data_IF_457283539779
#
_entry.id   IF_457283539779
#
_cell.length_a   1.000
_cell.length_b   1.000
_cell.length_c   1.000
_cell.angle_alpha   90.00
_cell.angle_beta   90.00
_cell.angle_gamma   90.00
#
_symmetry.space_group_name_H-M   'P 1'
#
loop_
_entity.id
_entity.type
_entity.pdbx_description
1 polymer ?
#
# COMPACT_ATOMS: atom_id res chain seq x y z
N UNK A 1 20.10 4.70 -3.78
CA UNK A 1 20.39 4.08 -2.84
C UNK A 1 21.38 3.12 -2.88
N UNK A 2 22.01 2.95 -1.70
CA UNK A 2 23.43 1.48 -2.14
C UNK A 2 22.69 0.40 -2.27
N UNK A 3 21.26 -0.08 -1.53
CA UNK A 3 21.13 -2.05 -2.30
C UNK A 3 20.71 -1.27 -3.61
N UNK A 4 20.07 -0.60 -4.20
CA UNK A 4 19.84 -0.61 -5.30
C UNK A 4 20.89 -0.28 -6.81
N UNK A 5 21.70 -0.29 -5.90
CA UNK A 5 23.13 -0.09 -6.81
C UNK A 5 24.07 -1.70 -6.63
N UNK A 6 23.31 -2.19 -5.36
CA UNK A 6 24.13 -3.37 -5.07
C UNK A 6 23.22 -4.57 -5.46
N UNK A 7 21.94 -4.40 -5.95
CA UNK A 7 20.67 -5.46 -6.82
C UNK A 7 21.37 -5.24 -8.29
N UNK A 8 21.50 -3.93 -8.61
CA UNK A 8 22.14 -3.66 -9.90
C UNK A 8 23.33 -4.90 -10.13
N UNK A 9 24.71 -4.28 -9.79
CA UNK A 9 25.71 -5.15 -9.40
C UNK A 9 25.85 -6.56 -9.14
N UNK A 10 24.65 -7.28 -9.35
CA UNK A 10 24.21 -8.69 -9.14
C UNK A 10 23.62 -9.22 -10.10
N UNK A 11 22.48 -7.92 -10.52
CA UNK A 11 22.07 -8.77 -11.80
C UNK A 11 22.89 -8.33 -12.88
N UNK A 12 23.60 -7.92 -12.96
CA UNK A 12 24.59 -7.88 -14.26
C UNK A 12 25.32 -8.70 -13.87
N UNK A 13 26.04 -9.26 -12.85
CA UNK A 13 26.92 -10.57 -12.87
C UNK A 13 26.41 -11.57 -13.05
N UNK A 14 25.03 -11.95 -12.76
CA UNK A 14 24.39 -13.09 -13.22
C UNK A 14 23.54 -12.73 -15.11
N UNK A 15 23.86 -11.64 -15.64
CA UNK A 15 23.44 -12.02 -16.73
C UNK A 15 22.07 -11.06 -16.98
N UNK A 16 21.79 -10.64 -16.06
CA UNK A 16 19.80 -10.21 -16.33
C UNK A 16 19.77 -9.73 -17.34
N UNK A 17 18.63 -9.30 -17.83
CA UNK A 17 17.83 -8.43 -18.61
C UNK A 17 17.64 -7.30 -17.67
N UNK A 18 18.37 -6.20 -17.21
CA UNK A 18 18.11 -5.27 -16.83
C UNK A 18 17.16 -3.55 -17.48
N UNK A 19 16.38 -3.38 -16.82
CA UNK A 19 15.70 -2.17 -16.95
C UNK A 19 15.63 -0.76 -15.50
N UNK A 20 15.96 0.05 -15.68
CA UNK A 20 15.83 1.50 -14.31
C UNK A 20 15.42 2.54 -14.58
N UNK A 21 14.51 2.19 -13.10
CA UNK A 21 13.26 3.45 -13.38
C UNK A 21 14.23 4.01 -11.95
N UNK A 22 14.91 5.77 -12.12
CA UNK A 22 15.00 6.37 -11.46
C UNK A 22 14.91 7.65 -11.69
N UNK A 23 14.97 9.11 -10.65
CA UNK A 23 15.41 10.14 -10.76
C UNK A 23 16.50 10.79 -11.17
N UNK A 24 17.45 9.81 -11.42
CA UNK A 24 19.02 10.69 -11.09
C UNK A 24 19.98 9.45 -10.96
N UNK A 25 21.28 10.08 -11.13
CA UNK A 25 22.10 9.78 -9.60
C UNK A 25 22.89 8.30 -10.58
N UNK A 26 23.64 8.10 -9.75
CA UNK A 26 24.65 6.58 -10.20
C UNK A 26 24.27 5.48 -10.89
N UNK A 27 22.40 5.25 -10.51
CA UNK A 27 21.46 3.94 -11.13
C UNK A 27 21.65 4.75 -12.86
N UNK A 28 21.45 5.95 -13.13
CA UNK A 28 20.74 6.81 -14.66
C UNK A 28 22.29 6.07 -15.01
N UNK A 29 23.50 6.56 -14.75
CA UNK A 29 24.44 6.90 -15.59
C UNK A 29 25.17 5.28 -15.69
N UNK A 30 24.86 4.36 -14.44
CA UNK A 30 25.13 2.89 -15.11
C UNK A 30 24.20 2.46 -16.51
N UNK A 31 22.50 2.64 -16.39
CA UNK A 31 22.06 2.31 -17.30
C UNK A 31 22.40 2.92 -18.42
N UNK A 32 22.44 4.02 -18.57
CA UNK A 32 23.07 4.75 -19.73
C UNK A 32 24.43 4.21 -20.37
N UNK A 33 25.33 4.02 -19.36
CA UNK A 33 26.84 3.44 -19.93
C UNK A 33 26.55 1.83 -20.27
N UNK A 34 25.48 1.39 -20.18
CA UNK A 34 25.34 0.06 -20.52
C UNK A 34 24.27 -0.23 -21.79
N UNK A 35 23.73 0.61 -22.03
CA UNK A 35 22.76 1.01 -22.79
C UNK A 35 21.43 0.27 -22.68
N UNK A 36 21.04 0.57 -21.46
CA UNK A 36 19.77 -0.25 -20.70
C UNK A 36 18.72 0.30 -20.48
N UNK A 37 17.62 0.14 -21.14
CA UNK A 37 16.46 0.62 -21.19
C UNK A 37 16.39 1.44 -19.85
N UNK A 38 15.69 2.84 -19.45
CA UNK A 38 15.59 4.11 -18.60
C UNK A 38 14.34 4.60 -18.78
N UNK A 39 13.72 4.80 -17.38
CA UNK A 39 12.85 5.38 -17.24
C UNK A 39 12.85 6.55 -15.89
N UNK A 40 13.07 8.21 -16.51
CA UNK A 40 13.35 8.91 -15.80
C UNK A 40 11.68 9.50 -15.09
N UNK A 41 11.75 9.46 -13.99
CA UNK A 41 10.52 10.08 -13.14
C UNK A 41 11.32 10.85 -12.43
N UNK A 42 10.08 11.98 -11.98
CA UNK A 42 10.01 13.43 -11.18
C UNK A 42 10.84 13.16 -10.12
N UNK A 43 12.01 13.98 -9.66
CA UNK A 43 13.11 14.14 -8.63
C UNK A 43 12.09 14.82 -7.41
N UNK A 44 12.91 14.92 -6.38
CA UNK A 44 11.87 15.52 -4.85
C UNK A 44 10.79 15.29 -4.52
N UNK A 45 10.28 13.89 -4.94
CA UNK A 45 9.28 13.51 -4.20
C UNK A 45 9.77 12.37 -3.38
N UNK A 46 9.05 12.42 -1.81
CA UNK A 46 9.31 11.40 -1.32
C UNK A 46 8.71 10.09 -1.89
N UNK A 47 9.99 9.14 -2.06
CA UNK A 47 9.35 7.48 -2.48
C UNK A 47 7.99 6.78 -2.31
N UNK A 48 7.25 7.32 -1.34
CA UNK A 48 5.91 6.80 -1.21
C UNK A 48 5.19 7.68 -1.89
N UNK A 49 5.00 8.86 -2.37
CA UNK A 49 4.32 9.77 -3.20
C UNK A 49 4.59 10.23 -4.76
N UNK A 50 5.73 8.85 -5.11
CA UNK A 50 6.17 8.58 -6.14
C UNK A 50 5.50 7.09 -6.77
N UNK A 51 4.71 6.41 -6.31
CA UNK A 51 3.93 5.37 -6.05
C UNK A 51 3.41 5.38 -7.82
N UNK A 52 2.80 6.17 -8.23
CA UNK A 52 1.87 6.11 -9.63
C UNK A 52 3.00 6.42 -10.82
N UNK A 53 4.22 7.38 -10.80
CA UNK A 53 5.65 7.21 -11.57
C UNK A 53 6.24 5.87 -11.43
N UNK A 54 6.39 5.28 -10.57
CA UNK A 54 7.08 4.09 -10.15
C UNK A 54 6.52 2.42 -10.64
N UNK A 55 5.21 2.61 -10.69
CA UNK A 55 3.83 1.70 -10.63
C UNK A 55 3.91 1.51 -12.76
N UNK A 56 3.15 2.94 -12.82
CA UNK A 56 3.33 3.30 -14.20
C UNK A 56 4.13 2.83 -14.86
N UNK A 57 6.22 3.27 -14.28
CA UNK A 57 6.77 2.32 -15.13
C UNK A 57 6.94 1.36 -15.17
N UNK A 58 7.40 0.75 -14.20
CA UNK A 58 7.19 -0.25 -14.17
C UNK A 58 6.54 -1.40 -15.41
N UNK A 59 4.98 -0.97 -15.09
CA UNK A 59 4.10 -1.77 -16.17
C UNK A 59 4.64 -1.30 -17.27
N UNK A 60 5.07 -0.25 -17.80
CA UNK A 60 5.52 -0.16 -18.62
C UNK A 60 6.28 -0.66 -19.86
N UNK A 61 7.76 -1.12 -18.91
CA UNK A 61 8.80 -1.71 -19.08
C UNK A 61 8.45 -3.15 -19.04
N UNK A 62 7.27 -3.81 -18.04
CA UNK A 62 7.03 -5.39 -18.21
C UNK A 62 6.34 -5.79 -19.44
N UNK A 63 5.24 -4.64 -19.54
CA UNK A 63 4.48 -4.86 -20.86
C UNK A 63 5.08 -4.82 -22.45
N UNK A 64 6.06 -3.78 -22.32
CA UNK A 64 7.26 -3.73 -23.56
C UNK A 64 7.88 -4.56 -23.47
N UNK A 65 8.42 -5.76 -22.82
CA UNK A 65 9.43 -6.98 -22.84
C UNK A 65 8.31 -7.56 -23.15
N UNK A 66 7.01 -7.92 -23.16
CA UNK A 66 6.08 -8.73 -23.52
C UNK A 66 5.49 -9.47 -22.48
N UNK A 67 5.54 -9.20 -21.06
CA UNK A 67 5.33 -9.81 -19.75
C UNK A 67 4.02 -9.34 -19.20
N UNK A 68 3.10 -9.31 -19.88
CA UNK A 68 1.48 -8.99 -19.77
C UNK A 68 1.22 -7.57 -20.28
N UNK A 69 -0.10 -6.99 -19.87
CA UNK A 69 -0.73 -5.49 -20.01
C UNK A 69 -1.10 -4.91 -18.85
N UNK A 70 -0.09 -5.18 -18.03
CA UNK A 70 0.16 -3.97 -16.80
C UNK A 70 -0.49 -2.58 -16.91
N UNK A 71 0.30 -2.10 -17.76
CA UNK A 71 0.09 -0.27 -18.40
C UNK A 71 -0.98 -0.09 -18.95
N UNK A 72 -1.87 -1.07 -19.72
CA UNK A 72 -3.23 -0.66 -20.43
C UNK A 72 -4.16 -0.82 -19.43
N UNK A 73 -4.16 -1.86 -18.68
CA UNK A 73 -4.88 -1.65 -17.28
C UNK A 73 -4.97 -1.10 -16.28
N UNK A 74 -3.46 -0.38 -16.00
CA UNK A 74 -3.59 1.01 -15.52
C UNK A 74 -4.27 1.95 -15.48
N UNK A 75 -4.12 2.50 -17.15
CA UNK A 75 -4.62 3.61 -18.16
C UNK A 75 -5.69 3.35 -17.88
N UNK A 76 -6.64 2.44 -18.00
CA UNK A 76 -8.04 2.38 -18.32
C UNK A 76 -8.78 2.70 -16.66
N UNK A 77 -7.76 1.77 -15.61
CA UNK A 77 -8.90 2.39 -14.46
C UNK A 77 -8.14 4.18 -13.93
N UNK A 78 -6.79 4.72 -14.78
CA UNK A 78 -6.78 6.02 -13.79
C UNK A 78 -8.22 7.08 -14.47
N UNK A 79 -9.26 7.19 -14.94
CA UNK A 79 -10.30 7.84 -14.91
C UNK A 79 -11.15 7.69 -13.71
N UNK A 80 -11.34 6.84 -13.11
CA UNK A 80 -11.91 5.78 -12.07
C UNK A 80 -11.32 6.28 -10.92
N UNK A 81 -10.10 6.33 -10.88
CA UNK A 81 -9.16 6.99 -9.61
C UNK A 81 -9.52 8.26 -9.35
N UNK A 82 -9.38 9.12 -10.33
CA UNK A 82 -9.38 10.74 -10.48
C UNK A 82 -10.38 11.23 -9.82
N UNK A 83 -11.88 10.17 -10.31
CA UNK A 83 -13.40 10.60 -9.89
C UNK A 83 -12.83 10.39 -8.67
N UNK A 84 -12.47 8.84 -7.78
CA UNK A 84 -12.65 8.24 -6.36
C UNK A 84 -11.62 9.43 -5.84
N UNK A 85 -10.75 9.83 -6.04
CA UNK A 85 -9.78 10.34 -5.32
C UNK A 85 -10.37 11.86 -4.70
N UNK A 86 -10.96 12.75 -5.75
CA UNK A 86 -12.05 13.79 -5.79
C UNK A 86 -12.72 13.15 -5.11
N UNK A 87 -13.53 12.56 -4.20
CA UNK A 87 -14.34 11.73 -3.35
C UNK A 87 -14.29 11.75 -2.04
N UNK A 88 -12.20 11.75 -1.72
CA UNK A 88 -11.38 11.68 -0.28
C UNK A 88 -10.76 13.12 -0.27
N UNK A 89 -10.81 14.07 -0.83
CA UNK A 89 -10.66 15.46 -0.83
C UNK A 89 -10.80 15.94 0.53
N UNK A 90 -10.19 17.13 0.97
CA UNK A 90 -10.19 17.57 2.45
C UNK A 90 -11.25 18.51 2.49
N UNK A 91 -11.95 18.97 1.34
CA UNK A 91 -13.48 19.83 1.32
C UNK A 91 -14.18 18.88 1.50
N UNK A 92 -14.50 17.57 1.42
CA UNK A 92 -15.24 16.81 1.04
C UNK A 92 -15.67 16.75 2.71
N UNK A 93 -16.84 16.44 3.21
CA UNK A 93 -17.02 16.90 4.49
C UNK A 93 -17.17 15.17 5.12
N UNK A 94 -16.65 14.75 6.55
CA UNK A 94 -16.23 13.56 7.47
C UNK A 94 -17.21 12.43 6.95
N UNK A 95 -18.61 12.60 6.49
CA UNK A 95 -19.88 12.21 6.64
C UNK A 95 -19.76 11.85 5.39
N UNK A 96 -19.66 12.12 4.49
CA UNK A 96 -19.01 11.72 2.87
C UNK A 96 -17.64 11.64 2.34
N UNK A 97 -16.84 11.76 3.59
CA UNK A 97 -15.34 11.04 3.13
C UNK A 97 -14.86 9.57 3.78
N UNK A 98 -14.60 8.56 2.48
CA UNK A 98 -14.58 7.45 3.84
C UNK A 98 -13.29 7.03 4.12
N UNK A 99 -12.52 7.91 3.88
CA UNK A 99 -10.89 8.11 4.18
C UNK A 99 -11.00 8.83 5.27
N UNK A 100 -12.06 9.80 5.84
CA UNK A 100 -12.23 10.44 6.90
C UNK A 100 -12.46 9.33 8.24
N UNK A 101 -13.86 8.90 7.56
CA UNK A 101 -14.38 8.28 8.03
C UNK A 101 -13.41 6.50 8.86
N UNK A 102 -12.72 6.03 7.91
CA UNK A 102 -11.75 5.28 8.25
C UNK A 102 -10.64 5.75 9.27
N UNK A 103 -9.76 7.08 9.19
CA UNK A 103 -9.27 7.32 10.08
C UNK A 103 -9.65 7.46 11.61
N UNK A 104 -11.07 8.20 11.57
CA UNK A 104 -11.81 8.45 12.92
C UNK A 104 -11.66 6.70 13.65
N UNK A 105 -12.35 6.09 12.54
CA UNK A 105 -12.51 4.34 13.22
C UNK A 105 -11.29 4.18 13.96
N UNK A 106 -10.11 4.50 13.24
CA UNK A 106 -8.73 3.55 13.33
C UNK A 106 -8.14 4.99 14.86
N UNK A 107 -8.74 5.69 15.22
CA UNK A 107 -8.44 6.97 16.26
C UNK A 107 -7.55 6.14 17.25
N UNK A 108 -6.69 6.11 17.95
CA UNK A 108 -5.95 5.61 19.03
C UNK A 108 -5.75 3.71 19.11
N UNK A 109 -5.99 3.34 17.81
CA UNK A 109 -5.93 1.88 17.90
C UNK A 109 -4.39 1.61 17.13
N UNK A 110 -3.87 -0.08 17.05
CA UNK A 110 -3.38 -0.18 16.24
C UNK A 110 -3.39 -0.89 15.61
N UNK A 111 -3.75 -0.81 13.90
CA UNK A 111 -4.48 -0.91 12.62
C UNK A 111 -3.71 -2.30 12.52
N UNK A 112 -4.36 -3.17 12.46
CA UNK A 112 -3.96 -4.64 12.07
C UNK A 112 -4.61 -4.95 10.23
N UNK A 113 -4.07 -4.41 9.34
CA UNK A 113 -4.95 -4.90 8.47
C UNK A 113 -4.90 -5.97 7.38
N UNK A 114 -5.88 -6.87 6.64
CA UNK A 114 -5.56 -8.01 6.20
C UNK A 114 -6.51 -7.68 4.66
N UNK A 115 -6.00 -8.55 4.08
CA UNK A 115 -6.81 -8.81 2.72
C UNK A 115 -6.49 -10.44 2.16
N UNK A 116 -7.50 -10.44 1.23
CA UNK A 116 -6.82 -11.54 0.30
C UNK A 116 -5.91 -11.13 -0.37
N UNK A 117 -5.16 -12.18 -1.42
CA UNK A 117 -4.18 -12.57 -2.36
C UNK A 117 -4.04 -11.40 -3.16
N UNK A 118 -4.94 -11.23 -3.76
CA UNK A 118 -5.26 -10.59 -5.84
C UNK A 118 -5.01 -8.63 -4.72
N UNK A 119 -5.15 -8.62 -3.78
CA UNK A 119 -5.12 -7.31 -2.94
C UNK A 119 -3.94 -7.22 -1.68
N UNK A 120 -3.57 -8.09 -1.48
CA UNK A 120 -2.97 -7.89 -0.26
C UNK A 120 -1.70 -6.43 -0.02
N UNK A 121 -1.04 -6.63 -1.80
CA UNK A 121 -0.03 -5.64 -1.42
C UNK A 121 -1.00 -4.15 -1.29
N UNK A 122 -2.01 -3.87 -1.06
CA UNK A 122 -2.57 -2.68 -1.13
C UNK A 122 -2.64 -2.59 0.84
N UNK A 123 -3.28 -4.16 1.72
CA UNK A 123 -2.96 -3.81 3.18
C UNK A 123 -1.34 -3.86 3.45
N UNK A 124 -0.38 -4.19 2.46
CA UNK A 124 0.89 -4.09 2.81
C UNK A 124 1.18 -2.64 2.81
N UNK A 125 0.61 -2.04 2.00
CA UNK A 125 0.82 -0.20 1.94
C UNK A 125 0.08 0.50 2.36
N UNK A 126 -1.42 0.20 3.00
CA UNK A 126 -2.22 0.59 4.10
C UNK A 126 -1.33 0.79 5.33
N UNK A 127 -0.33 -0.63 5.91
CA UNK A 127 0.61 -0.67 6.79
C UNK A 127 1.89 0.17 6.75
N UNK A 128 2.41 0.43 5.50
CA UNK A 128 3.85 1.59 5.32
C UNK A 128 3.24 2.78 5.67
N UNK A 129 2.07 3.25 5.31
CA UNK A 129 1.69 4.77 5.07
C UNK A 129 0.91 4.98 6.59
N UNK A 130 0.54 3.87 7.25
CA UNK A 130 0.12 4.45 8.72
C UNK A 130 1.11 4.39 9.37
N UNK A 131 2.01 3.34 9.41
CA UNK A 131 3.83 3.96 9.71
C UNK A 131 4.25 5.17 9.86
N UNK A 132 4.51 5.61 8.39
CA UNK A 132 5.45 6.50 8.11
C UNK A 132 4.43 8.39 7.75
N UNK A 133 2.94 8.14 7.43
CA UNK A 133 2.68 9.26 7.63
C UNK A 133 1.36 9.81 8.88
N UNK A 134 1.06 8.76 9.52
CA UNK A 134 0.87 9.24 10.75
C UNK A 134 1.40 8.82 12.10
N UNK A 135 2.85 8.52 11.83
CA UNK A 135 3.46 7.87 12.74
C UNK A 135 2.68 6.83 13.55
N UNK A 136 1.70 5.78 13.21
CA UNK A 136 1.09 4.76 14.24
C UNK A 136 1.26 3.27 13.77
N UNK A 137 1.98 2.92 14.65
CA UNK A 137 2.15 1.49 14.46
C UNK A 137 1.01 0.82 13.93
N UNK A 138 1.43 -0.12 12.71
CA UNK A 138 0.36 -0.47 12.05
C UNK A 138 0.90 -2.31 11.57
N UNK A 139 0.35 -3.41 11.18
CA UNK A 139 0.61 -4.79 10.87
C UNK A 139 -0.38 -4.86 9.43
N UNK A 140 -0.01 -5.97 8.71
CA UNK A 140 -0.73 -6.12 7.71
C UNK A 140 -0.76 -7.71 7.68
N UNK A 141 -1.65 -8.35 6.98
CA UNK A 141 -1.73 -9.48 6.88
C UNK A 141 -2.19 -10.43 5.43
N UNK A 142 -2.73 -11.70 5.27
CA UNK A 142 -3.12 -12.26 4.16
C UNK A 142 -4.21 -13.11 4.54
N UNK A 143 -5.59 -12.98 3.87
CA UNK A 143 -6.31 -14.38 3.82
C UNK A 143 -6.31 -14.93 2.82
N UNK A 144 -5.94 -16.09 3.31
CA UNK A 144 -6.80 -17.40 4.61
C UNK A 144 -6.15 -17.43 5.63
N UNK A 145 -4.46 -16.99 4.83
CA UNK A 145 -3.32 -17.82 6.07
C UNK A 145 -3.72 -17.24 7.36
N UNK A 146 -4.22 -15.70 7.71
CA UNK A 146 -4.51 -15.13 9.41
C UNK A 146 -5.23 -16.23 9.71
N UNK A 147 -5.85 -16.74 9.23
CA UNK A 147 -7.23 -17.79 9.28
C UNK A 147 -6.64 -19.05 10.50
N UNK A 148 -5.48 -19.28 9.87
CA UNK A 148 -4.69 -20.77 10.32
C UNK A 148 -3.54 -20.14 11.34
N UNK A 149 -3.17 -19.00 12.05
CA UNK A 149 -2.62 -19.01 12.97
C UNK A 149 -2.99 -17.65 13.78
N UNK A 150 -3.16 -16.76 13.06
CA UNK A 150 -3.58 -15.31 13.92
C UNK A 150 -4.97 -15.26 14.53
N UNK A 151 -6.09 -15.98 13.66
CA UNK A 151 -7.25 -15.76 14.49
C UNK A 151 -7.01 -16.19 16.24
N UNK A 152 -6.12 -17.30 16.49
CA UNK A 152 -6.07 -18.18 17.42
C UNK A 152 -5.82 -16.92 18.40
N UNK A 153 -4.78 -16.40 18.23
CA UNK A 153 -4.49 -14.54 18.85
C UNK A 153 -5.63 -13.99 19.07
N UNK A 154 -6.28 -13.66 17.90
CA UNK A 154 -7.10 -12.93 18.38
C UNK A 154 -8.41 -13.16 19.12
N UNK A 155 -8.75 -14.47 18.95
CA UNK A 155 -9.57 -15.24 19.63
C UNK A 155 -9.90 -15.25 21.26
N UNK A 156 -8.45 -15.66 21.85
CA UNK A 156 -7.64 -16.30 22.57
C UNK A 156 -7.00 -15.21 23.51
N UNK A 157 -6.17 -14.41 22.78
CA UNK A 157 -5.33 -13.82 23.40
C UNK A 157 -5.36 -12.57 23.93
N UNK A 158 -5.96 -12.28 24.11
CA UNK A 158 -6.79 -10.72 25.06
C UNK A 158 -6.23 -10.05 24.58
N UNK A 159 -6.05 -9.14 22.82
CA UNK A 159 -5.18 -8.30 22.30
C UNK A 159 -7.22 -7.52 22.74
N UNK A 160 -7.49 -7.20 23.69
CA UNK A 160 -9.19 -6.48 23.35
C UNK A 160 -9.02 -5.18 22.91
N UNK A 161 -7.79 -3.97 23.60
CA UNK A 161 -8.99 -2.62 23.88
C UNK A 161 -7.68 -1.81 22.55
N UNK A 162 -5.69 -2.65 22.34
CA UNK A 162 -5.21 -1.39 21.80
C UNK A 162 -4.96 -1.52 19.94
N UNK A 163 -5.74 -3.07 19.60
CA UNK A 163 -5.86 -3.52 18.49
C UNK A 163 -6.33 -3.19 17.83
N UNK A 164 -6.85 -3.11 16.08
CA UNK A 164 -8.56 -3.04 15.21
C UNK A 164 -8.06 -4.08 14.08
N UNK A 165 -8.69 -4.76 14.12
CA UNK A 165 -8.97 -5.55 12.68
C UNK A 165 -9.44 -4.89 11.93
N UNK A 166 -8.62 -4.85 10.27
CA UNK A 166 -9.25 -4.09 9.46
C UNK A 166 -9.32 -5.20 8.04
N UNK A 167 -10.39 -5.12 7.27
CA UNK A 167 -10.56 -6.28 6.46
C UNK A 167 -11.14 -5.55 5.16
N UNK A 168 -9.87 -5.50 3.90
CA UNK A 168 -10.15 -5.45 2.97
C UNK A 168 -10.99 -5.93 1.68
N UNK A 169 -11.88 -5.92 1.25
CA UNK A 169 -12.87 -7.20 0.80
C UNK A 169 -12.80 -6.06 -0.99
N UNK A 170 -12.11 -6.89 -1.79
CA UNK A 170 -12.15 -6.32 -3.69
C UNK A 170 -13.72 -6.95 -3.86
N UNK A 171 -14.08 -6.05 -4.88
CA UNK A 171 -15.08 -6.64 -5.08
C UNK A 171 -15.48 -7.93 -5.95
N UNK A 172 -14.69 -8.37 -6.60
CA UNK A 172 -14.16 -9.83 -7.21
C UNK A 172 -13.38 -10.83 -5.95
N UNK A 173 -14.15 -11.83 -5.60
CA UNK A 173 -13.13 -12.78 -4.70
C UNK A 173 -13.90 -14.44 -4.83
N UNK A 174 -13.14 -14.75 -4.62
CA UNK A 174 -13.67 -16.35 -4.86
C UNK A 174 -14.48 -16.73 -3.81
N UNK A 175 -15.71 -17.84 -3.95
CA UNK A 175 -16.56 -17.70 -3.03
C UNK A 175 -15.97 -18.18 -1.72
N UNK A 176 -15.36 -19.05 -1.90
CA UNK A 176 -14.54 -19.90 -0.65
C UNK A 176 -13.85 -18.83 0.05
N UNK A 177 -13.13 -17.32 -0.55
CA UNK A 177 -11.99 -16.68 0.35
C UNK A 177 -13.33 -15.53 0.94
N UNK A 178 -14.23 -15.29 -0.07
CA UNK A 178 -15.03 -14.53 0.66
C UNK A 178 -15.70 -15.20 1.92
N UNK A 179 -16.15 -15.97 1.63
CA UNK A 179 -17.10 -16.61 2.78
C UNK A 179 -16.27 -16.93 4.19
N UNK A 180 -15.09 -16.87 3.86
CA UNK A 180 -13.95 -17.19 4.94
C UNK A 180 -13.53 -15.87 5.73
N UNK A 181 -13.29 -14.90 4.92
CA UNK A 181 -13.41 -13.30 5.40
C UNK A 181 -14.62 -12.98 5.97
N UNK A 182 -15.75 -13.48 5.63
CA UNK A 182 -17.24 -13.16 6.55
C UNK A 182 -17.21 -13.48 7.39
N UNK A 183 -16.77 -14.76 7.62
CA UNK A 183 -17.11 -15.94 8.64
C UNK A 183 -15.87 -15.10 10.19
N UNK A 184 -14.74 -15.00 9.08
CA UNK A 184 -13.68 -14.31 10.35
C UNK A 184 -14.04 -12.94 11.00
N UNK A 185 -14.36 -12.35 10.15
CA UNK A 185 -15.34 -11.37 10.70
C UNK A 185 -16.33 -10.90 11.52
N UNK A 186 -16.96 -12.22 11.26
CA UNK A 186 -18.41 -12.14 12.24
C UNK A 186 -17.84 -13.18 13.64
N UNK A 187 -16.60 -13.59 13.61
CA UNK A 187 -16.08 -14.37 15.10
C UNK A 187 -15.43 -13.38 15.26
N UNK A 188 -14.33 -12.58 14.92
CA UNK A 188 -14.01 -11.12 15.72
C UNK A 188 -14.90 -10.42 16.36
N UNK A 189 -15.81 -9.92 15.36
CA UNK A 189 -17.32 -9.19 16.43
C UNK A 189 -18.03 -10.23 17.11
N UNK A 190 -17.96 -10.94 17.02
CA UNK A 190 -18.52 -12.21 18.62
C UNK A 190 -17.63 -12.09 19.57
N UNK A 191 -16.43 -11.99 19.54
CA UNK A 191 -15.82 -11.26 20.52
C UNK A 191 -15.21 -9.96 21.20
N UNK A 192 -16.21 -9.28 20.46
CA UNK A 192 -16.08 -7.42 20.24
C UNK A 192 -14.71 -6.79 20.32
N UNK A 193 -13.89 -7.52 19.20
CA UNK A 193 -13.27 -6.76 18.87
C UNK A 193 -13.32 -5.68 17.86
N UNK A 194 -14.51 -5.61 17.25
CA UNK A 194 -14.81 -4.29 16.80
C UNK A 194 -14.69 -4.79 15.36
N UNK A 195 -14.29 -5.40 14.43
CA UNK A 195 -13.59 -5.18 13.00
C UNK A 195 -14.10 -4.46 12.11
N UNK A 196 -13.20 -3.79 11.44
CA UNK A 196 -13.47 -2.35 10.27
C UNK A 196 -13.70 -3.68 9.10
N UNK A 197 -14.82 -3.67 8.22
CA UNK A 197 -15.40 -4.11 6.71
C UNK A 197 -14.74 -3.05 6.02
N UNK A 198 -13.74 -2.63 5.01
CA UNK A 198 -13.85 -2.09 3.96
C UNK A 198 -14.05 -2.55 3.02
N UNK A 199 -15.02 -2.67 2.11
CA UNK A 199 -14.92 -2.91 1.08
C UNK A 199 -14.60 -1.67 -0.36
N UNK A 200 -13.58 -2.58 -1.08
CA UNK A 200 -12.83 -1.94 -1.72
C UNK A 200 -13.79 -1.16 -3.19
N UNK A 201 -13.20 -0.23 -3.37
CA UNK A 201 -14.26 0.53 -4.17
C UNK A 201 -13.72 0.07 -5.75
N UNK A 202 -14.33 0.18 -6.72
CA UNK A 202 -14.06 0.28 -8.15
C UNK A 202 -14.59 -1.76 -8.29
N UNK A 203 -14.34 -2.11 -9.61
CA UNK A 203 -14.40 -2.93 -10.42
C UNK A 203 -13.37 -3.54 -11.11
N UNK A 204 -13.33 -4.64 -10.89
CA UNK A 204 -12.22 -5.63 -11.31
C UNK A 204 -11.09 -5.19 -10.37
N UNK A 205 -9.81 -5.70 -11.12
CA UNK A 205 -8.41 -5.39 -10.35
C UNK A 205 -7.75 -4.58 -10.26
N UNK A 206 -7.26 -3.81 -11.24
CA UNK A 206 -7.03 -2.52 -10.99
C UNK A 206 -7.39 -1.21 -10.41
N UNK A 207 -9.05 -1.33 -10.65
CA UNK A 207 -9.96 -0.44 -9.59
C UNK A 207 -9.71 -0.76 -8.09
N UNK A 208 -9.93 -1.83 -7.88
CA UNK A 208 -10.10 -1.90 -6.37
C UNK A 208 -7.83 -1.69 -6.24
N UNK A 209 -7.20 -2.13 -6.24
CA UNK A 209 -5.96 -1.94 -6.26
C UNK A 209 -5.93 -0.17 -6.46
N UNK A 210 -5.71 0.72 -7.09
CA UNK A 210 -5.65 2.02 -7.33
C UNK A 210 -6.44 2.29 -6.06
N UNK A 211 -8.23 2.27 -6.15
CA UNK A 211 -8.64 3.15 -5.63
C UNK A 211 -8.45 2.55 -3.87
N UNK A 212 -8.05 1.05 -3.57
CA UNK A 212 -7.70 0.78 -2.60
C UNK A 212 -6.26 1.57 -1.84
N UNK A 213 -5.56 1.38 -2.48
CA UNK A 213 -4.33 2.38 -2.63
C UNK A 213 -4.50 3.90 -1.83
N UNK A 214 -5.25 4.55 -2.44
CA UNK A 214 -6.10 5.92 -2.78
C UNK A 214 -6.58 5.92 -1.22
N UNK A 215 -7.58 4.97 -0.75
CA UNK A 215 -8.18 5.36 0.19
C UNK A 215 -7.31 5.18 1.60
N UNK A 216 -6.35 4.12 1.41
CA UNK A 216 -5.25 4.14 2.75
C UNK A 216 -4.32 5.32 2.92
N UNK A 217 -4.20 5.12 1.85
CA UNK A 217 -2.72 6.75 1.67
C UNK A 217 -3.64 7.66 1.92
N UNK A 218 -4.76 8.23 1.99
CA UNK A 218 -5.89 9.30 2.22
C UNK A 218 -6.10 9.38 3.97
N UNK A 219 -6.75 7.83 4.42
CA UNK A 219 -7.24 7.64 5.38
C UNK A 219 -5.61 8.27 6.37
N UNK A 220 -4.28 7.30 6.14
CA UNK A 220 -3.21 7.87 7.27
C UNK A 220 -3.03 9.25 6.97
N UNK A 221 -3.13 9.95 5.97
CA UNK A 221 -2.84 10.98 6.01
C UNK A 221 -4.19 12.02 7.06
N UNK A 222 -5.05 11.51 6.89
CA UNK A 222 -6.67 12.23 7.80
C UNK A 222 -6.18 11.79 9.58
N UNK A 223 -5.07 10.44 9.54
CA UNK A 223 -4.65 10.25 11.09
C UNK A 223 -3.92 11.28 11.92
N UNK A 224 -2.99 11.39 10.26
CA UNK A 224 -1.62 12.64 10.34
C UNK A 224 -2.29 13.85 11.51
N UNK A 225 -3.20 14.14 10.34
CA UNK A 225 -4.13 15.81 10.76
C UNK A 225 -4.48 15.30 12.22
N UNK A 226 -5.13 14.39 12.51
CA UNK A 226 -6.55 13.92 13.65
C UNK A 226 -5.62 14.15 14.99
N UNK A 227 -3.75 13.31 14.85
CA UNK A 227 -3.06 13.53 15.63
C UNK A 227 -2.53 14.49 15.79
N UNK A 228 -2.29 15.68 14.78
CA UNK A 228 -1.78 17.03 15.03
C UNK A 228 0.21 16.38 14.51
N UNK A 229 -0.01 15.82 14.04
CA UNK A 229 1.44 14.84 13.33
C UNK A 229 1.89 15.25 11.99
N UNK A 230 2.56 16.14 11.04
CA UNK A 230 3.41 16.30 10.50
C UNK A 230 3.57 14.85 9.72
N UNK A 231 2.90 14.73 8.38
CA UNK A 231 3.28 13.06 7.81
C UNK A 231 4.29 13.62 6.80
N UNK A 232 4.75 14.61 6.66
CA UNK A 232 6.05 14.42 5.50
C UNK A 232 7.17 14.30 6.07
N UNK A 233 7.65 14.56 7.26
CA UNK A 233 9.08 13.92 7.35
C UNK A 233 8.96 12.29 7.76
N UNK A 234 10.33 11.76 7.47
CA UNK A 234 10.60 10.36 8.29
C UNK A 234 12.06 10.53 8.82
N UNK A 235 12.26 11.48 9.79
CA UNK A 235 13.28 11.33 10.33
C UNK A 235 14.34 10.37 11.13
N UNK A 236 13.69 9.17 11.58
CA UNK A 236 14.05 8.05 12.51
C UNK A 236 14.05 7.26 10.88
N UNK A 237 13.80 7.00 9.64
CA UNK A 237 14.91 6.44 8.37
C UNK A 237 15.56 7.76 7.86
N UNK A 238 15.85 8.76 8.00
CA UNK A 238 17.24 9.70 7.82
C UNK A 238 18.28 9.45 8.63
N UNK A 239 17.92 9.20 9.82
CA UNK A 239 19.37 9.21 11.13
C UNK A 239 19.64 7.79 11.07
N UNK A 240 18.98 6.85 11.27
CA UNK A 240 18.66 5.60 10.58
C UNK A 240 20.12 4.88 9.41
N UNK A 241 19.71 5.79 8.49
CA UNK A 241 20.72 6.09 6.73
C UNK A 241 22.13 6.50 7.32
N UNK A 242 22.24 7.51 7.95
CA UNK A 242 23.06 8.36 8.69
C UNK A 242 24.17 7.48 9.79
N UNK A 243 23.47 6.64 10.21
CA UNK A 243 24.06 5.83 11.28
C UNK A 243 24.51 4.31 10.20
N UNK A 244 23.91 4.02 9.29
CA UNK A 244 24.90 3.02 8.32
C UNK A 244 25.39 3.24 7.23
N UNK A 245 25.81 4.99 7.42
CA UNK A 245 26.94 5.78 6.39
C UNK A 245 26.50 5.72 4.75
N UNK A 246 24.97 5.99 4.75
CA UNK A 246 24.14 6.33 3.79
C UNK A 246 23.74 7.76 3.50
#
# INVERSE_FOLDING_TARGET
TAESLDQYDDAMRRGCRIAAITSGGKLEQLAMANSQPLVRVPAGNQPRASLGYLLGSLALLLQGAGLGNAHDGLLAAAPSLRSYLGRLSADVPAANNQAKRLAKAMEGKVPAVYAPRPVRSVALRWQNQMNENAKTVAFSGEVPEMDHNQLVSWLEGGLDSGCRPVMLMPSEMRPTIKRMSEVTLQMLNERGLDPIYVALPGEGLWDNVLQGIALGDMASYYMAVMKGVDPAPVTPIKEFKERIGH
#
